data_IF_663489534162
#
_entry.id   IF_663489534162
#
_cell.length_a   1.000
_cell.length_b   1.000
_cell.length_c   1.000
_cell.angle_alpha   90.00
_cell.angle_beta   90.00
_cell.angle_gamma   90.00
#
_symmetry.space_group_name_H-M   'P 1'
#
loop_
_entity.id
_entity.type
_entity.pdbx_description
1 polymer ?
#
# COMPACT_ATOMS: atom_id res chain seq x y z
N UNK A 1 -4.78 -24.80 21.20
CA UNK A 1 -4.68 -23.07 21.34
C UNK A 1 -3.88 -22.94 19.55
N UNK A 2 -3.90 -23.32 18.30
CA UNK A 2 -3.46 -23.07 16.95
C UNK A 2 -4.23 -22.04 16.20
N UNK A 3 -5.40 -21.67 16.48
CA UNK A 3 -6.15 -20.81 15.43
C UNK A 3 -6.36 -19.56 15.56
N UNK A 4 -6.09 -18.96 16.46
CA UNK A 4 -5.50 -17.54 16.96
C UNK A 4 -4.70 -16.86 16.44
N UNK A 5 -3.25 -17.82 16.42
CA UNK A 5 -1.97 -17.17 15.59
C UNK A 5 -1.75 -17.57 14.00
N UNK A 6 -2.62 -18.19 13.53
CA UNK A 6 -2.80 -18.36 12.01
C UNK A 6 -3.62 -17.33 11.50
N UNK A 7 -5.17 -17.12 12.62
CA UNK A 7 -5.70 -15.64 11.99
C UNK A 7 -5.11 -14.24 11.95
N UNK A 8 -4.28 -14.18 13.15
CA UNK A 8 -3.28 -13.30 13.10
C UNK A 8 -2.63 -12.72 11.99
N UNK A 9 -1.61 -14.12 11.57
CA UNK A 9 -0.85 -14.19 10.51
C UNK A 9 -1.57 -14.08 9.15
N UNK A 10 -2.85 -14.42 8.88
CA UNK A 10 -3.50 -14.19 7.66
C UNK A 10 -3.92 -13.03 7.50
N UNK A 11 -4.52 -12.09 8.20
CA UNK A 11 -5.11 -10.46 8.76
C UNK A 11 -3.82 -10.00 8.04
N UNK A 12 -1.94 -10.33 8.78
CA UNK A 12 -1.28 -9.36 8.60
C UNK A 12 -0.75 -9.50 7.33
N UNK A 13 -0.93 -10.76 6.19
CA UNK A 13 -0.58 -10.75 5.05
C UNK A 13 -1.49 -10.26 4.16
N UNK A 14 -3.29 -10.10 4.68
CA UNK A 14 -4.02 -9.23 3.54
C UNK A 14 -3.28 -7.79 3.92
N UNK A 15 -3.13 -7.77 5.16
CA UNK A 15 -2.96 -5.80 5.33
C UNK A 15 -1.58 -5.78 4.54
N UNK A 16 -0.51 -6.36 4.20
CA UNK A 16 0.74 -6.29 3.47
C UNK A 16 0.28 -5.97 2.06
N UNK A 17 -0.35 -7.36 1.39
CA UNK A 17 -1.58 -7.11 -0.12
C UNK A 17 -2.31 -6.41 -0.29
N UNK A 18 -2.35 -5.99 0.50
CA UNK A 18 -3.43 -4.83 0.49
C UNK A 18 -2.56 -3.16 0.44
N UNK A 19 -1.34 -3.27 1.27
CA UNK A 19 -0.43 -2.22 0.74
C UNK A 19 0.65 -2.23 -0.35
N UNK A 20 0.59 -3.64 -0.71
CA UNK A 20 0.91 -3.30 -2.20
C UNK A 20 0.27 -3.64 -3.58
N UNK A 21 -1.00 -3.92 -3.09
CA UNK A 21 -2.32 -3.62 -4.47
C UNK A 21 -2.35 -1.90 -4.82
N UNK A 22 -2.56 -1.45 -3.37
CA UNK A 22 -2.53 -0.14 -3.52
C UNK A 22 -1.02 1.13 -4.21
N UNK A 23 -0.22 0.38 -4.02
CA UNK A 23 1.15 1.14 -4.71
C UNK A 23 0.67 0.38 -6.27
N UNK A 24 0.39 -0.70 -6.49
CA UNK A 24 0.17 -0.97 -8.06
C UNK A 24 -0.84 -0.20 -8.42
N UNK A 25 -1.67 0.34 -7.78
CA UNK A 25 -2.49 1.35 -8.65
C UNK A 25 -2.20 2.41 -8.91
N UNK A 26 -1.34 3.06 -7.43
CA UNK A 26 -0.58 4.04 -7.75
C UNK A 26 0.26 4.13 -9.40
N UNK A 27 1.06 3.14 -9.07
CA UNK A 27 2.08 3.16 -10.44
C UNK A 27 1.60 3.39 -11.67
N UNK A 28 -0.10 2.67 -11.40
CA UNK A 28 -0.97 2.13 -12.85
C UNK A 28 -1.40 3.52 -13.43
N UNK A 29 -1.97 4.61 -12.32
CA UNK A 29 -2.33 6.25 -12.57
C UNK A 29 -1.36 7.13 -13.24
N UNK A 30 0.01 6.84 -12.56
CA UNK A 30 1.42 7.68 -12.44
C UNK A 30 1.95 7.46 -14.13
N UNK A 31 1.32 6.05 -14.47
CA UNK A 31 1.93 5.61 -15.79
C UNK A 31 0.81 6.10 -17.27
N UNK A 32 -0.24 6.74 -16.96
CA UNK A 32 -1.27 7.09 -17.28
C UNK A 32 -0.69 8.62 -18.21
N UNK A 33 -1.20 8.87 -19.49
CA UNK A 33 -0.60 10.06 -20.12
C UNK A 33 -1.32 10.89 -20.02
N UNK A 34 -1.05 12.51 -20.07
CA UNK A 34 -2.11 13.00 -19.59
C UNK A 34 -2.92 13.66 -21.00
N UNK A 35 -4.43 13.70 -21.14
CA UNK A 35 -5.39 13.82 -22.00
C UNK A 35 -5.57 15.25 -22.42
N UNK A 36 -5.38 16.59 -21.78
CA UNK A 36 -5.10 17.72 -21.88
C UNK A 36 -4.47 18.10 -23.14
N UNK A 37 -5.32 18.70 -23.96
CA UNK A 37 -3.94 19.41 -25.38
C UNK A 37 -3.68 18.05 -26.38
N UNK A 38 -4.17 16.70 -26.07
CA UNK A 38 -3.51 16.21 -26.90
C UNK A 38 -4.94 15.92 -27.88
N UNK A 39 -5.47 16.14 -28.43
CA UNK A 39 -7.15 15.71 -29.26
C UNK A 39 -7.67 16.94 -29.82
N UNK A 40 -7.74 18.22 -29.39
CA UNK A 40 -8.34 19.22 -29.78
C UNK A 40 -8.53 19.12 -30.95
N UNK A 41 -7.30 18.79 -31.90
CA UNK A 41 -7.53 19.06 -33.51
C UNK A 41 -8.24 18.14 -34.37
N UNK A 42 -8.17 16.55 -33.00
CA UNK A 42 -8.79 15.55 -33.97
C UNK A 42 -10.25 15.64 -34.22
N UNK A 43 -11.21 16.19 -33.43
CA UNK A 43 -12.53 16.33 -32.88
C UNK A 43 -13.03 16.59 -34.40
N UNK A 44 -12.42 17.76 -35.14
CA UNK A 44 -13.03 18.42 -35.99
C UNK A 44 -14.51 19.56 -35.93
N UNK A 45 -14.86 19.68 -34.64
CA UNK A 45 -15.45 20.43 -34.37
C UNK A 45 -15.39 20.89 -33.05
N UNK A 46 -15.40 22.19 -32.79
CA UNK A 46 -14.82 23.34 -31.84
C UNK A 46 -15.49 23.10 -30.27
N UNK A 47 -16.86 23.12 -29.87
CA UNK A 47 -17.99 22.63 -29.10
C UNK A 47 -17.50 21.20 -28.56
N UNK A 48 -16.95 20.20 -29.46
CA UNK A 48 -17.25 18.86 -28.98
C UNK A 48 -15.25 18.86 -28.31
N UNK A 49 -14.46 19.52 -29.20
CA UNK A 49 -12.99 19.80 -28.91
C UNK A 49 -12.94 20.03 -27.12
N UNK A 50 -13.61 21.56 -26.42
CA UNK A 50 -14.05 21.93 -25.42
C UNK A 50 -14.34 21.18 -24.58
N UNK A 51 -15.45 20.27 -25.03
CA UNK A 51 -15.77 19.47 -23.92
C UNK A 51 -15.18 18.11 -23.79
N UNK A 52 -13.85 17.57 -24.36
CA UNK A 52 -13.12 17.09 -23.96
C UNK A 52 -12.49 17.36 -23.18
N UNK A 53 -11.74 18.94 -23.71
CA UNK A 53 -10.12 19.65 -22.75
C UNK A 53 -11.38 19.85 -21.65
N UNK A 54 -12.35 19.96 -21.44
CA UNK A 54 -13.24 20.30 -20.16
C UNK A 54 -12.83 18.90 -19.05
N UNK A 55 -13.26 17.93 -19.80
CA UNK A 55 -13.50 16.37 -19.16
C UNK A 55 -11.72 15.84 -18.72
N UNK A 56 -10.89 16.44 -19.51
CA UNK A 56 -9.83 15.71 -19.91
C UNK A 56 -8.85 16.60 -18.63
N UNK A 57 -9.00 17.65 -18.43
CA UNK A 57 -8.84 18.88 -17.33
C UNK A 57 -9.03 18.46 -15.79
N UNK A 58 -10.37 18.27 -15.54
CA UNK A 58 -10.67 17.47 -14.52
C UNK A 58 -10.78 15.94 -14.35
N UNK A 59 -10.44 15.12 -15.57
CA UNK A 59 -9.87 13.89 -15.39
C UNK A 59 -8.37 13.71 -14.18
N UNK A 60 -7.74 15.11 -15.19
CA UNK A 60 -6.45 14.95 -14.64
C UNK A 60 -6.31 15.51 -13.29
N UNK A 61 -7.44 16.10 -12.81
CA UNK A 61 -7.06 17.19 -11.31
C UNK A 61 -7.56 15.59 -10.49
N UNK A 62 -8.61 14.86 -11.11
CA UNK A 62 -9.38 14.30 -10.12
C UNK A 62 -8.18 13.16 -10.17
N UNK A 63 -7.59 12.51 -11.01
CA UNK A 63 -6.36 11.39 -10.75
C UNK A 63 -5.47 11.90 -10.05
N UNK A 64 -4.94 12.92 -9.87
CA UNK A 64 -3.94 13.20 -9.16
C UNK A 64 -3.99 12.86 -7.62
N UNK A 65 -5.43 13.66 -7.43
CA UNK A 65 -5.85 13.52 -5.99
C UNK A 65 -6.34 12.09 -5.67
N UNK A 66 -6.51 11.15 -6.38
CA UNK A 66 -7.32 9.78 -5.83
C UNK A 66 -5.83 9.35 -6.33
N UNK A 67 -4.71 9.60 -6.60
CA UNK A 67 -3.26 8.95 -6.59
C UNK A 67 -2.78 9.17 -5.46
N UNK A 68 -2.78 10.79 -4.93
CA UNK A 68 -2.34 10.98 -3.52
C UNK A 68 -2.94 10.03 -2.39
N UNK A 69 -4.08 9.86 -2.50
CA UNK A 69 -5.03 9.02 -1.66
C UNK A 69 -4.29 7.40 -1.30
N UNK A 70 -4.30 7.29 -2.86
CA UNK A 70 -4.36 5.66 -2.61
C UNK A 70 -2.76 5.35 -1.91
N UNK A 71 -1.82 6.77 -2.61
CA UNK A 71 -0.18 6.56 -1.88
C UNK A 71 -0.52 7.03 -0.41
N UNK A 72 -1.48 7.53 0.68
CA UNK A 72 -1.45 7.75 1.99
C UNK A 72 -1.88 6.25 2.22
N UNK A 73 -3.02 5.63 2.11
CA UNK A 73 -3.68 4.71 2.08
C UNK A 73 -2.40 3.75 2.54
N UNK A 74 -1.61 3.22 1.18
CA UNK A 74 -0.61 1.89 0.83
C UNK A 74 0.89 1.76 2.23
N UNK A 75 0.74 3.76 2.33
CA UNK A 75 2.02 3.60 3.70
C UNK A 75 1.17 3.19 4.88
N UNK A 76 -0.05 3.59 5.03
CA UNK A 76 -0.80 3.01 6.15
C UNK A 76 -0.50 1.68 6.25
N UNK A 77 -1.15 1.01 5.81
CA UNK A 77 -1.15 -0.66 5.15
C UNK A 77 0.46 -0.94 5.56
N UNK A 78 1.38 -0.35 4.53
CA UNK A 78 2.53 -1.37 4.76
C UNK A 78 3.30 -0.69 6.31
N UNK A 79 3.18 0.55 6.49
CA UNK A 79 3.32 0.81 8.41
C UNK A 79 3.04 0.18 8.98
N UNK A 80 1.66 -0.40 9.51
CA UNK A 80 0.74 -0.92 9.96
C UNK A 80 1.08 -3.01 9.74
N UNK A 81 1.50 -3.20 9.16
CA UNK A 81 1.89 -4.33 8.64
C UNK A 81 3.26 -4.52 9.17
N UNK A 82 4.08 -3.78 9.32
CA UNK A 82 5.21 -3.47 9.50
C UNK A 82 5.94 -3.32 11.11
N UNK A 83 4.81 -2.50 11.88
CA UNK A 83 4.73 -2.55 13.10
C UNK A 83 4.05 -3.65 13.72
N UNK A 84 3.05 -4.56 13.25
CA UNK A 84 2.75 -5.54 13.64
C UNK A 84 3.94 -6.81 13.95
N UNK A 85 4.63 -6.93 12.94
CA UNK A 85 5.78 -7.74 12.18
C UNK A 85 6.43 -7.65 13.66
N UNK A 86 7.59 -6.46 13.61
CA UNK A 86 8.31 -5.91 14.73
C UNK A 86 7.68 -6.43 16.27
N UNK A 87 6.44 -6.12 16.45
CA UNK A 87 5.47 -6.54 17.78
C UNK A 87 6.00 -8.14 17.89
N UNK A 88 5.62 -8.97 16.32
CA UNK A 88 5.31 -10.80 16.65
C UNK A 88 6.79 -11.19 17.33
N UNK A 89 8.13 -10.73 16.05
CA UNK A 89 9.40 -10.62 16.30
C UNK A 89 9.93 -10.48 18.08
N UNK A 90 9.63 -9.10 18.44
CA UNK A 90 10.06 -9.19 19.54
C UNK A 90 9.41 -9.90 20.64
N UNK A 91 8.21 -10.18 21.29
CA UNK A 91 7.44 -11.02 21.39
C UNK A 91 8.39 -12.82 21.68
N UNK A 92 8.36 -13.10 20.07
CA UNK A 92 9.08 -14.09 19.95
C UNK A 92 9.80 -14.65 20.41
N UNK A 93 11.32 -13.21 20.32
CA UNK A 93 12.41 -13.34 20.93
C UNK A 93 12.20 -13.76 22.40
N UNK A 94 11.76 -12.55 23.15
CA UNK A 94 11.35 -12.57 24.37
C UNK A 94 10.66 -14.16 25.38
N UNK A 95 10.33 -14.81 24.41
CA UNK A 95 9.70 -15.93 25.08
C UNK A 95 10.62 -16.79 24.69
N UNK A 96 11.42 -16.73 23.68
CA UNK A 96 12.86 -17.81 23.28
C UNK A 96 14.12 -17.87 24.74
N UNK A 97 14.33 -16.14 24.73
CA UNK A 97 15.03 -16.29 25.36
C UNK A 97 15.15 -16.45 27.10
N UNK A 98 13.44 -16.45 27.55
CA UNK A 98 12.49 -16.97 28.86
C UNK A 98 13.48 -18.34 28.83
N UNK A 99 12.93 -19.27 27.86
CA UNK A 99 12.80 -20.37 27.65
C UNK A 99 14.30 -21.08 27.58
N UNK A 100 15.62 -20.36 27.73
CA UNK A 100 16.74 -20.92 27.77
C UNK A 100 17.29 -21.37 28.69
N UNK A 101 17.69 -22.42 28.95
CA UNK A 101 17.91 -22.78 30.29
C UNK A 101 19.51 -21.74 30.78
N UNK A 102 19.41 -22.13 32.33
CA UNK A 102 20.44 -21.42 32.72
C UNK A 102 21.53 -22.01 32.67
N UNK A 103 23.18 -21.42 32.22
CA UNK A 103 24.24 -22.16 32.11
C UNK A 103 24.60 -23.17 33.54
N UNK A 104 24.75 -24.43 33.24
CA UNK A 104 25.07 -24.88 34.48
C UNK A 104 26.54 -24.01 35.14
N UNK A 105 26.50 -23.76 36.35
CA UNK A 105 27.64 -23.88 37.05
C UNK A 105 28.63 -24.64 37.13
N UNK A 106 29.82 -25.17 36.31
CA UNK A 106 30.85 -26.14 36.10
C UNK A 106 31.71 -25.25 37.52
N UNK A 107 31.27 -25.76 38.63
CA UNK A 107 31.97 -25.59 40.01
C UNK A 107 33.92 -26.49 39.69
N UNK A 108 34.81 -26.08 40.69
CA UNK A 108 35.91 -26.24 40.64
C UNK A 108 36.07 -26.78 41.77
#
# INVERSE_FOLDING_TARGET
MSGEGDHTRADLDVIKEMGTGLSNVKKAFDGLDKLSGKYGDDFGHEGLADKFEDFASNWEITREKLTKEVEALAKIAKTAAKAYEDIDHGLAEAIRDARKPKPAKRGK
#
